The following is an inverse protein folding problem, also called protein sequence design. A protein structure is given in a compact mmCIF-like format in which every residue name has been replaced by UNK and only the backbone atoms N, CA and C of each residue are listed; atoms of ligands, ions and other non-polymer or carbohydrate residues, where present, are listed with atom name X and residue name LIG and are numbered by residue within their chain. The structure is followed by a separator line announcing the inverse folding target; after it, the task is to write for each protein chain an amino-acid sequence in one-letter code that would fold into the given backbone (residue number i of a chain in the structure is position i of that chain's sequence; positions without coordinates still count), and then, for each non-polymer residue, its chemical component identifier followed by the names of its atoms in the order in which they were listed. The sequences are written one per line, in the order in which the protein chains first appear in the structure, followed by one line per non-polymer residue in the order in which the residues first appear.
data_IF_017238528606
#
_entry.id   IF_017238528606
#
_cell.length_a   1.000
_cell.length_b   1.000
_cell.length_c   1.000
_cell.angle_alpha   90.00
_cell.angle_beta   90.00
_cell.angle_gamma   90.00
#
_symmetry.space_group_name_H-M   'P 1'
#
loop_
_entity.id
_entity.type
_entity.pdbx_description
1 polymer ?
#
# COMPACT_ATOMS: atom_id res chain seq x y z
N UNK A 1 -11.57 6.18 -3.38
CA UNK A 1 -12.12 5.65 -2.29
C UNK A 1 -13.18 4.98 -2.51
N UNK A 2 -13.41 3.65 -2.46
CA UNK A 2 -14.33 2.99 -1.84
C UNK A 2 -14.25 2.48 -0.91
N UNK A 3 -15.83 1.79 -0.82
CA UNK A 3 -16.74 1.34 0.42
C UNK A 3 -16.46 0.02 0.42
N UNK A 4 -16.60 -0.75 1.14
CA UNK A 4 -16.62 -2.44 1.30
C UNK A 4 -17.65 -2.88 0.37
N UNK A 5 -17.69 -3.82 0.04
CA UNK A 5 -18.52 -4.48 -0.41
C UNK A 5 -18.71 -3.94 -1.98
N UNK A 6 -18.35 -2.69 -2.97
CA UNK A 6 -18.11 -2.25 -4.19
C UNK A 6 -17.17 -2.39 -5.02
N UNK A 7 -17.48 -2.13 -6.20
CA UNK A 7 -16.97 -2.55 -7.58
C UNK A 7 -16.51 -1.01 -7.99
N UNK A 8 -15.31 -0.86 -8.09
CA UNK A 8 -14.59 0.78 -8.65
C UNK A 8 -13.76 0.27 -9.82
N UNK A 9 -13.39 1.05 -10.30
CA UNK A 9 -12.36 1.10 -11.75
C UNK A 9 -11.69 2.42 -11.75
N UNK A 10 -10.47 2.29 -12.45
CA UNK A 10 -9.79 3.64 -12.71
C UNK A 10 -8.19 3.06 -13.80
N UNK A 11 -8.10 4.11 -14.64
CA UNK A 11 -6.97 4.15 -15.45
C UNK A 11 -5.43 3.88 -15.67
N UNK A 12 -5.37 3.79 -14.02
CA UNK A 12 -3.75 3.53 -13.46
C UNK A 12 -4.04 1.91 -13.26
N UNK A 13 -2.85 1.05 -13.48
CA UNK A 13 -2.95 -0.58 -12.85
C UNK A 13 -2.75 -0.54 -11.83
N UNK A 14 -2.57 0.33 -10.74
CA UNK A 14 -2.38 0.50 -9.15
C UNK A 14 -3.69 0.43 -8.93
N UNK A 15 -4.51 0.67 -9.30
CA UNK A 15 -5.90 1.30 -8.88
C UNK A 15 -6.56 -0.38 -8.44
N UNK A 16 -6.22 -0.49 -7.31
CA UNK A 16 -6.58 -2.01 -6.06
C UNK A 16 -6.57 -1.50 -4.91
N UNK A 17 -7.91 -0.97 -4.93
CA UNK A 17 -8.26 -0.94 -3.42
C UNK A 17 -8.28 -2.78 -2.06
N UNK A 18 -7.77 -2.40 -1.00
CA UNK A 18 -8.04 -3.32 -0.53
C UNK A 18 -9.28 -3.76 0.09
N UNK A 19 -10.21 -2.61 0.08
CA UNK A 19 -11.64 -2.51 0.78
C UNK A 19 -12.76 -2.42 -0.69
N UNK A 20 -13.64 -3.39 -0.64
CA UNK A 20 -13.73 -4.01 -2.00
C UNK A 20 -13.07 -4.18 -3.03
N UNK A 21 -13.94 -3.83 -4.35
CA UNK A 21 -12.34 -4.65 -4.96
C UNK A 21 -12.46 -3.41 -6.54
N UNK A 22 -11.47 -3.59 -6.74
CA UNK A 22 -11.35 -2.50 -8.28
C UNK A 22 -10.46 -3.80 -9.23
N UNK A 23 -11.29 -3.41 -10.67
CA UNK A 23 -10.52 -3.68 -12.11
C UNK A 23 -10.18 -2.15 -12.63
N UNK A 24 -8.90 -2.19 -12.64
CA UNK A 24 -8.06 -1.60 -13.41
C UNK A 24 -8.10 -1.88 -15.35
N UNK A 25 -8.36 -0.25 -15.99
CA UNK A 25 -9.25 -0.30 -16.96
C UNK A 25 -8.10 0.16 -17.95
N UNK A 26 -8.27 0.29 -19.06
CA UNK A 26 -7.38 1.47 -20.45
C UNK A 26 -8.52 2.85 -20.05
N UNK A 27 -7.87 3.65 -20.32
CA UNK A 27 -8.57 5.07 -20.15
C UNK A 27 -9.83 5.20 -20.90
N UNK A 28 -9.94 4.48 -22.25
CA UNK A 28 -10.88 4.67 -22.95
C UNK A 28 -12.14 3.98 -22.52
N UNK A 29 -11.94 2.93 -21.83
CA UNK A 29 -13.05 1.92 -20.98
C UNK A 29 -13.28 2.87 -19.86
N UNK A 30 -12.55 3.33 -19.08
CA UNK A 30 -13.28 4.28 -17.74
C UNK A 30 -13.80 5.62 -18.36
N UNK A 31 -13.07 5.72 -19.28
CA UNK A 31 -14.04 7.36 -20.00
C UNK A 31 -15.89 6.70 -20.51
N UNK A 32 -15.86 5.74 -21.10
CA UNK A 32 -17.15 4.78 -21.52
C UNK A 32 -17.81 4.50 -20.07
N UNK A 33 -17.40 4.60 -19.17
CA UNK A 33 -18.28 4.23 -18.12
C UNK A 33 -18.78 5.37 -17.29
N UNK A 34 -17.50 6.17 -17.12
CA UNK A 34 -18.17 7.50 -16.71
C UNK A 34 -19.05 8.14 -17.32
N UNK A 35 -19.22 7.99 -18.89
CA UNK A 35 -20.39 8.58 -19.80
C UNK A 35 -21.58 7.80 -19.60
N UNK A 36 -21.63 6.54 -19.52
CA UNK A 36 -22.62 5.13 -19.58
C UNK A 36 -23.26 4.74 -18.55
N UNK A 37 -22.58 5.10 -17.44
CA UNK A 37 -22.40 4.26 -15.81
C UNK A 37 -22.35 2.97 -15.95
N UNK A 38 -21.89 2.45 -17.05
CA UNK A 38 -21.90 0.69 -17.11
C UNK A 38 -20.16 0.62 -17.66
N UNK A 39 -19.92 -0.86 -17.20
CA UNK A 39 -18.52 -1.11 -17.25
C UNK A 39 -18.86 -2.67 -17.93
N UNK A 40 -18.82 -3.15 -19.57
CA UNK A 40 -18.79 -4.74 -19.44
C UNK A 40 -17.69 -5.60 -18.97
N UNK A 41 -17.68 -6.55 -18.05
CA UNK A 41 -16.77 -7.32 -17.76
C UNK A 41 -17.55 -8.38 -17.16
N UNK A 42 -15.95 -9.55 -18.09
CA UNK A 42 -16.61 -11.09 -17.84
C UNK A 42 -16.26 -11.30 -16.48
N UNK A 43 -16.83 -12.16 -15.70
CA UNK A 43 -15.99 -12.31 -14.29
C UNK A 43 -15.20 -13.48 -14.25
N UNK A 44 -14.07 -13.12 -13.91
CA UNK A 44 -13.03 -13.84 -13.60
C UNK A 44 -12.90 -14.69 -12.37
N UNK A 45 -12.25 -15.91 -12.55
CA UNK A 45 -11.82 -16.90 -11.94
C UNK A 45 -11.34 -16.37 -10.57
N UNK A 46 -10.79 -16.83 -9.76
CA UNK A 46 -10.00 -16.59 -8.05
C UNK A 46 -9.26 -17.43 -8.15
N UNK A 47 -8.14 -17.17 -7.85
CA UNK A 47 -6.64 -17.31 -7.06
C UNK A 47 -7.26 -17.53 -5.23
N UNK A 48 -6.92 -17.84 -4.57
CA UNK A 48 -7.19 -18.00 -3.33
C UNK A 48 -5.26 -18.12 -2.74
N UNK A 49 -5.13 -16.90 -2.13
CA UNK A 49 -3.82 -16.80 -1.21
C UNK A 49 -4.07 -16.70 0.07
N UNK A 50 -3.81 -17.89 0.92
CA UNK A 50 -3.88 -18.22 1.98
C UNK A 50 -2.91 -18.41 2.89
N UNK A 51 -2.71 -17.11 3.74
CA UNK A 51 -2.01 -16.79 5.24
C UNK A 51 -1.83 -17.49 6.32
N UNK A 52 -0.34 -18.29 6.96
CA UNK A 52 -1.20 -18.93 8.01
C UNK A 52 -0.11 -18.82 9.34
N UNK A 53 0.37 -18.88 10.03
CA UNK A 53 0.84 -18.47 11.19
C UNK A 53 1.25 -17.33 11.97
N UNK A 54 2.58 -16.87 12.24
CA UNK A 54 2.88 -15.37 12.53
C UNK A 54 3.81 -14.82 11.78
N UNK A 55 3.98 -13.50 11.80
CA UNK A 55 4.66 -13.25 11.14
C UNK A 55 6.49 -12.97 11.89
N UNK A 56 7.72 -13.56 11.67
CA UNK A 56 8.48 -13.35 12.25
C UNK A 56 9.24 -12.52 12.32
N UNK A 57 10.37 -12.66 13.26
CA UNK A 57 10.83 -10.82 13.57
C UNK A 57 12.10 -10.17 12.86
N UNK A 58 11.93 -9.04 12.56
CA UNK A 58 12.65 -8.55 11.03
C UNK A 58 11.57 -8.88 10.22
N UNK A 59 11.32 -9.91 9.61
CA UNK A 59 10.02 -9.75 8.69
C UNK A 59 9.28 -8.67 8.11
N UNK A 60 9.05 -8.52 7.07
CA UNK A 60 8.05 -7.30 6.67
C UNK A 60 7.01 -7.66 6.00
N UNK A 61 6.19 -6.92 6.37
CA UNK A 61 4.60 -7.09 4.61
C UNK A 61 5.29 -6.73 3.38
N UNK A 62 6.41 -6.44 3.25
CA UNK A 62 6.83 -6.34 1.63
C UNK A 62 7.36 -7.98 1.52
N UNK A 63 8.02 -8.71 2.41
CA UNK A 63 8.75 -9.69 2.06
C UNK A 63 7.22 -10.92 2.09
N UNK A 64 5.82 -10.57 2.68
CA UNK A 64 5.02 -11.12 2.59
C UNK A 64 4.66 -11.29 1.01
N UNK A 65 4.34 -9.70 0.70
CA UNK A 65 4.44 -9.38 -1.02
C UNK A 65 5.19 -10.41 -1.94
N UNK A 66 6.39 -10.22 -1.95
CA UNK A 66 7.16 -11.46 -2.45
C UNK A 66 7.09 -12.51 -2.13
N UNK A 67 6.65 -13.00 -0.40
CA UNK A 67 6.31 -14.50 -0.87
C UNK A 67 5.10 -15.18 -1.49
N UNK A 68 4.14 -14.50 -1.95
CA UNK A 68 3.05 -14.49 -3.09
C UNK A 68 3.71 -15.16 -4.37
N UNK A 69 4.62 -14.72 -4.77
CA UNK A 69 5.25 -15.25 -6.58
C UNK A 69 6.32 -16.36 -6.12
N UNK A 70 6.82 -16.63 -4.70
CA UNK A 70 7.88 -17.41 -4.31
C UNK A 70 7.19 -18.40 -4.51
N UNK A 71 6.04 -18.50 -3.16
CA UNK A 71 5.24 -19.94 -3.10
C UNK A 71 4.87 -20.43 -4.36
N UNK A 72 4.26 -19.32 -5.10
CA UNK A 72 3.51 -19.74 -6.25
C UNK A 72 4.64 -20.34 -7.57
N UNK A 73 5.80 -19.52 -7.33
CA UNK A 73 7.20 -20.41 -8.46
C UNK A 73 7.12 -21.86 -7.57
N UNK A 74 7.62 -22.26 -6.31
CA UNK A 74 8.39 -23.53 -5.47
C UNK A 74 6.76 -24.42 -5.96
N UNK A 75 5.53 -24.38 -5.91
CA UNK A 75 4.32 -24.81 -6.34
C UNK A 75 4.26 -25.22 -8.06
N UNK A 76 5.27 -24.70 -8.22
CA UNK A 76 5.15 -24.58 -10.28
C UNK A 76 3.79 -24.10 -10.56
N UNK A 77 2.92 -22.64 -10.16
CA UNK A 77 1.93 -22.46 -10.76
C UNK A 77 2.71 -21.02 -11.19
N UNK A 78 3.56 -20.39 -11.20
CA UNK A 78 4.58 -18.99 -11.62
C UNK A 78 5.44 -19.31 -11.97
N UNK A 79 6.28 -19.03 -13.56
CA UNK A 79 7.20 -19.41 -14.24
C UNK A 79 8.02 -17.46 -14.73
N UNK A 80 9.32 -17.72 -13.87
CA UNK A 80 9.90 -16.36 -14.57
C UNK A 80 10.28 -16.99 -15.81
N UNK A 81 10.68 -17.78 -16.98
CA UNK A 81 10.93 -17.92 -18.15
C UNK A 81 10.01 -17.13 -19.15
N UNK A 82 10.52 -15.94 -19.88
CA UNK A 82 10.15 -15.12 -20.99
C UNK A 82 8.97 -16.01 -21.86
N UNK A 83 9.36 -17.00 -22.66
CA UNK A 83 8.74 -17.91 -23.68
C UNK A 83 8.06 -19.37 -22.50
N UNK A 84 6.87 -19.30 -23.28
CA UNK A 84 5.95 -20.56 -22.10
C UNK A 84 5.95 -19.36 -20.64
N UNK A 85 5.35 -18.65 -20.47
CA UNK A 85 5.52 -18.11 -18.68
C UNK A 85 4.63 -18.84 -18.05
N UNK A 86 4.10 -19.39 -17.48
CA UNK A 86 2.95 -19.92 -16.59
C UNK A 86 2.47 -18.73 -15.88
N UNK A 87 1.61 -18.73 -15.04
CA UNK A 87 1.39 -17.64 -14.45
C UNK A 87 -0.30 -17.50 -14.20
N UNK A 88 -0.44 -18.34 -13.10
CA UNK A 88 -1.75 -18.74 -12.54
C UNK A 88 -2.88 -17.73 -12.06
N UNK A 89 -1.90 -16.14 -11.97
CA UNK A 89 -2.62 -15.36 -11.47
C UNK A 89 -3.27 -14.54 -12.52
N UNK A 90 -2.97 -14.22 -13.75
CA UNK A 90 -3.23 -13.62 -14.92
C UNK A 90 -4.49 -13.49 -15.41
N UNK A 91 -5.24 -12.28 -15.57
CA UNK A 91 -6.71 -12.17 -15.67
C UNK A 91 -7.60 -12.88 -14.84
N UNK A 92 -7.38 -13.95 -13.44
CA UNK A 92 -7.73 -13.75 -12.46
C UNK A 92 -7.93 -13.00 -11.04
N UNK A 93 -8.93 -12.61 -10.12
CA UNK A 93 -8.89 -12.10 -8.87
C UNK A 93 -7.81 -12.80 -8.23
N UNK A 94 -7.11 -11.99 -7.55
CA UNK A 94 -6.44 -12.54 -6.11
C UNK A 94 -7.06 -12.17 -4.67
N UNK A 95 -7.20 -13.36 -4.36
CA UNK A 95 -8.16 -13.21 -2.93
C UNK A 95 -6.76 -13.36 -1.85
N UNK A 96 -7.39 -13.16 -0.85
CA UNK A 96 -5.96 -13.04 0.03
C UNK A 96 -6.39 -13.20 1.52
N UNK A 97 -6.34 -13.93 2.36
CA UNK A 97 -6.90 -14.23 3.81
C UNK A 97 -6.08 -14.85 4.76
N UNK A 98 -6.15 -14.60 5.84
CA UNK A 98 -5.67 -14.69 6.97
C UNK A 98 -4.25 -13.51 7.76
N UNK A 99 -4.80 -12.58 7.00
CA UNK A 99 -4.06 -10.87 7.37
C UNK A 99 -5.26 -10.22 7.84
N UNK A 100 -6.28 -10.93 8.40
CA UNK A 100 -7.49 -10.00 8.77
C UNK A 100 -7.66 -8.76 9.33
N UNK A 101 -6.10 -8.78 10.11
CA UNK A 101 -6.04 -7.93 11.12
C UNK A 101 -5.57 -6.46 11.00
N UNK A 102 -4.55 -6.94 9.39
CA UNK A 102 -3.60 -5.45 8.86
C UNK A 102 -4.51 -4.48 8.86
N UNK A 103 -4.07 -3.22 8.86
CA UNK A 103 -4.34 -1.74 8.59
C UNK A 103 -4.80 -1.70 7.44
N UNK A 104 -5.82 -1.05 6.73
CA UNK A 104 -5.88 -1.27 5.78
C UNK A 104 -4.80 -0.76 4.45
N UNK A 105 -4.09 0.34 4.69
CA UNK A 105 -2.95 0.53 3.90
C UNK A 105 -1.57 -0.39 4.04
N UNK A 106 -1.92 -1.34 5.27
CA UNK A 106 -0.62 -2.36 5.15
C UNK A 106 -1.72 -3.42 3.90
N UNK A 107 -2.56 -3.67 4.10
CA UNK A 107 -3.41 -4.50 2.87
C UNK A 107 -3.34 -4.16 1.30
N UNK A 108 -3.51 -2.45 1.73
CA UNK A 108 -2.90 -2.04 0.16
C UNK A 108 -1.83 -2.03 -0.46
N UNK A 109 -0.76 -2.61 0.30
CA UNK A 109 0.32 -2.79 -0.18
C UNK A 109 0.36 -3.70 -0.52
N UNK A 110 -0.03 -5.13 -0.32
CA UNK A 110 -0.71 -6.14 -0.77
C UNK A 110 -1.33 -6.63 -2.01
N UNK A 111 -2.48 -5.33 -1.96
CA UNK A 111 -3.30 -5.65 -2.86
C UNK A 111 -2.68 -4.79 -4.36
N UNK A 112 -2.51 -3.82 -4.20
CA UNK A 112 -1.10 -2.63 -5.11
C UNK A 112 -0.24 -3.93 -5.81
N UNK A 113 0.21 -4.42 -5.46
CA UNK A 113 1.68 -5.60 -5.84
C UNK A 113 1.16 -6.98 -6.86
N UNK A 114 -0.69 -6.61 -6.48
CA UNK A 114 -1.22 -7.84 -7.44
C UNK A 114 -1.38 -7.21 -8.87
N UNK A 115 -1.09 -6.06 -9.30
CA UNK A 115 -0.52 -5.74 -10.56
C UNK A 115 0.31 -5.74 -11.20
N UNK A 116 1.36 -6.53 -10.26
CA UNK A 116 2.52 -7.20 -11.12
C UNK A 116 2.70 -8.45 -11.59
N UNK A 117 1.41 -9.25 -10.76
CA UNK A 117 1.11 -10.52 -11.25
C UNK A 117 -0.03 -10.70 -12.35
N UNK A 118 -0.23 -9.42 -12.82
CA UNK A 118 -1.31 -9.51 -14.11
C UNK A 118 -2.66 -10.07 -13.62
N UNK A 119 -2.74 -9.75 -12.40
CA UNK A 119 -4.15 -10.17 -12.10
C UNK A 119 -5.18 -9.09 -12.51
N UNK A 120 -6.96 -9.21 -12.55
CA UNK A 120 -7.45 -8.94 -12.94
C UNK A 120 -7.84 -7.75 -11.94
N UNK A 121 -8.00 -8.38 -10.98
CA UNK A 121 -8.36 -7.58 -9.46
C UNK A 121 -7.79 -8.11 -8.29
N UNK A 122 -7.80 -7.63 -6.94
CA UNK A 122 -7.51 -8.55 -6.11
C UNK A 122 -8.50 -8.15 -4.75
N UNK A 123 -8.59 -8.67 -3.55
CA UNK A 123 -9.74 -8.44 -2.79
C UNK A 123 -9.25 -9.34 -1.42
N UNK A 124 -9.29 -8.64 -0.45
CA UNK A 124 -8.38 -9.12 0.84
C UNK A 124 -9.08 -8.62 2.04
N UNK A 125 -9.52 -10.77 2.56
CA UNK A 125 -10.35 -10.47 4.30
C UNK A 125 -9.63 -9.92 5.44
N UNK A 126 -10.50 -8.85 5.54
CA UNK A 126 -9.69 -7.86 6.30
C UNK A 126 -11.08 -7.91 7.79
N UNK A 127 -10.90 -7.65 9.07
CA UNK A 127 -11.68 -7.49 9.81
C UNK A 127 -12.62 -6.16 9.92
N UNK A 128 -13.71 -5.61 10.61
CA UNK A 128 -14.57 -4.55 10.50
C UNK A 128 -13.56 -3.63 11.21
N UNK A 129 -12.65 -3.64 12.15
CA UNK A 129 -12.51 -2.52 12.99
C UNK A 129 -11.19 -2.19 11.90
N UNK A 130 -10.29 -2.68 11.22
CA UNK A 130 -9.31 -2.07 10.64
C UNK A 130 -10.06 -0.97 9.71
N UNK A 131 -11.16 -1.42 8.87
CA UNK A 131 -12.08 -0.65 8.24
C UNK A 131 -12.87 0.53 8.57
N UNK A 132 -13.06 0.25 10.24
CA UNK A 132 -13.65 1.32 10.25
C UNK A 132 -13.08 2.48 10.85
N UNK A 133 -11.94 2.10 11.54
CA UNK A 133 -10.76 2.37 11.97
C UNK A 133 -10.16 3.62 10.35
N UNK A 134 -10.08 3.52 9.16
CA UNK A 134 -9.77 3.72 8.00
C UNK A 134 -11.32 4.84 7.52
N UNK A 135 -11.91 4.23 7.45
CA UNK A 135 -13.62 4.77 7.42
C UNK A 135 -13.35 6.38 8.01
N UNK A 136 -13.01 6.14 9.72
CA UNK A 136 -13.39 7.36 10.23
C UNK A 136 -12.50 8.48 10.00
N UNK A 137 -10.81 7.59 10.10
CA UNK A 137 -9.89 9.06 9.50
C UNK A 137 -10.16 9.40 7.87
N UNK A 138 -10.58 8.60 7.00
CA UNK A 138 -11.12 9.57 5.51
C UNK A 138 -12.44 10.43 5.89
N UNK A 139 -13.21 10.24 6.82
CA UNK A 139 -14.39 11.21 7.41
C UNK A 139 -13.51 12.67 8.00
N UNK A 140 -12.59 12.70 8.23
CA UNK A 140 -12.10 13.72 9.12
C UNK A 140 -11.47 13.92 7.87
N UNK A 141 -10.75 13.50 7.41
CA UNK A 141 -9.83 14.12 5.54
C UNK A 141 -10.40 14.75 5.02
N UNK A 142 -11.87 14.08 4.69
CA UNK A 142 -12.64 14.66 3.44
C UNK A 142 -13.50 16.15 3.81
N UNK A 143 -13.96 16.14 5.11
CA UNK A 143 -13.84 17.22 6.33
C UNK A 143 -13.04 18.47 5.90
N UNK A 144 -12.26 17.92 6.18
CA UNK A 144 -11.03 18.98 6.52
C UNK A 144 -10.84 19.39 4.64
N UNK A 145 -10.73 18.77 3.88
CA UNK A 145 -10.94 19.47 2.45
C UNK A 145 -11.69 20.69 2.01
N UNK A 146 -13.04 19.64 2.87
CA UNK A 146 -14.49 21.02 2.45
C UNK A 146 -14.47 22.27 3.11
N UNK A 147 -13.09 22.02 4.40
CA UNK A 147 -13.03 23.45 5.26
C UNK A 147 -11.92 24.14 4.23
N UNK A 148 -11.15 23.69 3.94
CA UNK A 148 -10.36 24.23 3.01
C UNK A 148 -10.13 24.32 1.24
N UNK A 149 -11.65 24.46 0.85
CA UNK A 149 -12.48 24.90 0.01
C UNK A 149 -12.25 23.78 -1.65
N UNK A 150 -12.00 23.09 -1.38
CA UNK A 150 -11.77 22.10 -2.20
C UNK A 150 -13.39 21.82 -3.08
N UNK A 151 -13.02 21.99 -4.55
CA UNK A 151 -14.02 21.47 -5.21
C UNK A 151 -14.91 20.62 -4.97
N UNK A 152 -16.36 20.73 -5.81
CA UNK A 152 -17.55 19.51 -5.48
C UNK A 152 -17.58 19.02 -3.81
N UNK A 153 -18.05 20.16 -3.39
CA UNK A 153 -18.38 19.53 -1.85
C UNK A 153 -19.58 18.74 -1.73
N UNK A 154 -20.72 18.69 -2.83
CA UNK A 154 -21.77 17.63 -2.70
C UNK A 154 -20.65 16.67 -3.08
N UNK A 155 -20.24 16.38 -3.75
CA UNK A 155 -19.53 14.50 -3.59
C UNK A 155 -18.65 14.33 -2.48
N UNK A 156 -17.99 15.36 -1.99
CA UNK A 156 -16.96 14.88 -0.51
C UNK A 156 -18.36 14.73 0.75
N UNK A 157 -19.42 15.63 0.44
CA UNK A 157 -20.22 15.30 1.82
C UNK A 157 -21.11 13.74 1.21
N UNK A 158 -21.66 13.55 0.24
CA UNK A 158 -21.91 12.34 -0.30
C UNK A 158 -21.07 10.56 0.16
N UNK A 159 -19.97 11.39 -0.15
CA UNK A 159 -18.88 10.03 0.14
C UNK A 159 -18.55 10.44 2.03
N UNK A 160 -18.74 11.02 2.45
CA UNK A 160 -19.03 11.07 4.27
C UNK A 160 -20.34 10.46 4.58
N UNK A 161 -21.38 10.65 3.92
CA UNK A 161 -22.56 9.77 4.33
C UNK A 161 -22.85 8.39 4.08
N UNK A 162 -22.16 8.13 3.13
CA UNK A 162 -21.86 6.57 2.79
C UNK A 162 -20.93 6.06 3.77
N UNK A 163 -20.04 6.73 4.19
CA UNK A 163 -18.97 6.30 5.05
C UNK A 163 -19.48 5.60 6.57
N UNK A 164 -20.26 6.94 6.93
CA UNK A 164 -21.26 7.14 8.11
C UNK A 164 -22.39 5.76 8.19
N UNK A 165 -22.66 5.82 7.30
CA UNK A 165 -23.62 4.79 7.13
C UNK A 165 -23.33 2.88 7.02
N UNK A 166 -22.07 2.99 6.81
CA UNK A 166 -21.33 1.63 6.43
C UNK A 166 -21.35 1.70 8.19
N UNK A 167 -20.61 2.81 8.83
CA UNK A 167 -20.01 2.58 10.48
C UNK A 167 -21.43 2.43 11.21
N UNK A 168 -22.74 2.95 10.70
CA UNK A 168 -23.91 2.95 11.58
C UNK A 168 -24.41 1.11 11.39
N UNK A 169 -24.24 0.62 10.86
CA UNK A 169 -24.15 -0.80 10.23
C UNK A 169 -23.28 -1.74 9.83
N UNK A 170 -21.79 -2.01 9.88
CA UNK A 170 -20.67 -2.36 9.47
C UNK A 170 -21.09 -3.79 8.87
N UNK A 171 -21.11 -4.09 7.52
CA UNK A 171 -21.16 -5.32 7.22
C UNK A 171 -20.49 -5.50 6.36
N UNK A 172 -19.91 -6.90 5.78
CA UNK A 172 -18.84 -7.29 5.09
C UNK A 172 -19.35 -8.87 4.10
N UNK A 173 -19.01 -8.87 3.32
CA UNK A 173 -19.21 -9.97 2.43
C UNK A 173 -18.19 -10.68 2.42
N UNK A 174 -18.50 -12.53 2.93
CA UNK A 174 -17.33 -13.63 3.03
C UNK A 174 -17.95 -14.42 2.18
N UNK A 175 -16.90 -14.97 1.55
CA UNK A 175 -16.94 -16.55 0.51
C UNK A 175 -17.49 -17.20 1.07
N UNK A 176 -18.51 -17.74 0.07
CA UNK A 176 -19.40 -18.81 0.33
C UNK A 176 -18.54 -20.22 0.93
N UNK A 177 -19.59 -21.26 2.01
CA UNK A 177 -18.22 -22.27 1.99
C UNK A 177 -17.73 -22.52 1.07
N UNK A 178 -18.31 -23.49 0.02
CA UNK A 178 -18.24 -23.80 -1.07
C UNK A 178 -17.33 -23.31 -2.42
N UNK A 179 -17.31 -22.10 -2.05
CA UNK A 179 -16.42 -21.16 -3.13
C UNK A 179 -15.20 -22.15 -3.95
N UNK A 180 -15.38 -21.94 -5.06
CA UNK A 180 -14.48 -22.90 -5.96
C UNK A 180 -13.33 -21.59 -6.41
N UNK A 181 -12.17 -22.00 -6.69
CA UNK A 181 -10.32 -21.43 -6.79
C UNK A 181 -10.15 -21.90 -8.03
N UNK A 182 -9.48 -21.27 -8.81
CA UNK A 182 -8.73 -21.85 -9.95
C UNK A 182 -7.23 -22.90 -9.14
N UNK A 183 -6.86 -22.02 -8.14
CA UNK A 183 -5.85 -22.77 -7.29
C UNK A 183 -5.69 -21.66 -5.87
N UNK A 184 -5.43 -22.85 -4.80
CA UNK A 184 -5.20 -21.95 -3.43
C UNK A 184 -3.83 -22.24 -3.39
N UNK A 185 -2.70 -20.94 -2.98
CA UNK A 185 -1.47 -21.41 -2.37
C UNK A 185 -1.26 -20.55 -0.60
N UNK A 186 -1.25 -21.95 -0.08
CA UNK A 186 -0.55 -21.59 1.27
C UNK A 186 0.25 -21.24 1.51
N UNK A 187 0.49 -20.53 2.51
CA UNK A 187 2.09 -19.76 2.60
C UNK A 187 2.08 -19.68 4.28
N UNK A 188 3.23 -20.81 5.15
CA UNK A 188 2.85 -20.49 6.55
C UNK A 188 4.05 -19.61 7.04
N UNK A 189 3.70 -18.76 7.29
CA UNK A 189 4.96 -17.69 7.81
C UNK A 189 5.69 -17.92 8.63
N UNK A 190 5.30 -19.28 9.68
CA UNK A 190 6.73 -19.74 10.69
C UNK A 190 7.25 -19.72 9.88
N UNK A 191 7.65 -20.29 8.39
CA UNK A 191 8.60 -20.59 7.72
C UNK A 191 9.43 -19.84 6.90
N UNK A 192 9.16 -18.10 6.96
CA UNK A 192 9.87 -16.91 6.34
C UNK A 192 10.30 -16.68 7.42
N UNK A 193 11.50 -17.14 7.53
CA UNK A 193 12.99 -16.69 8.36
C UNK A 193 14.27 -15.70 7.99
N UNK A 194 13.68 -14.96 6.81
CA UNK A 194 15.30 -14.19 5.81
C UNK A 194 13.77 -13.32 4.70
N UNK A 195 14.24 -12.46 4.53
CA UNK A 195 13.72 -11.38 4.02
C UNK A 195 13.36 -12.13 2.03
N UNK A 196 12.24 -11.77 1.48
CA UNK A 196 12.39 -12.09 0.17
C UNK A 196 11.91 -11.00 -0.56
N UNK A 197 13.35 -10.99 -1.74
CA UNK A 197 13.47 -10.17 -2.73
C UNK A 197 12.73 -10.23 -4.16
N UNK A 198 12.43 -9.24 -4.87
CA UNK A 198 12.54 -9.72 -6.47
C UNK A 198 14.04 -9.35 -7.03
N UNK A 199 14.91 -10.57 -7.77
CA UNK A 199 15.65 -10.31 -8.48
C UNK A 199 15.95 -9.40 -9.88
N UNK A 200 16.69 -8.61 -10.41
CA UNK A 200 16.31 -7.59 -11.46
C UNK A 200 16.14 -7.80 -12.23
N UNK A 201 15.08 -7.12 -13.14
CA UNK A 201 14.74 -7.05 -14.03
C UNK A 201 13.17 -7.66 -14.42
N UNK A 202 12.44 -8.68 -13.30
CA UNK A 202 11.34 -9.25 -13.34
C UNK A 202 10.92 -9.31 -11.70
N UNK A 203 9.72 -8.76 -11.82
CA UNK A 203 9.25 -8.98 -10.30
C UNK A 203 8.32 -9.72 -10.12
N UNK A 204 8.54 -11.13 -10.86
CA UNK A 204 8.62 -12.40 -10.40
C UNK A 204 9.60 -13.06 -10.54
N UNK A 205 10.74 -12.73 -10.11
CA UNK A 205 11.76 -13.75 -10.06
C UNK A 205 11.89 -13.51 -8.28
N UNK A 206 11.20 -13.68 -7.68
CA UNK A 206 11.16 -13.61 -6.17
C UNK A 206 12.48 -15.07 -5.86
N UNK A 207 13.24 -13.94 -4.83
CA UNK A 207 13.99 -14.67 -3.81
C UNK A 207 14.75 -14.97 -2.59
N UNK A 208 15.38 -15.73 -1.73
CA UNK A 208 15.39 -15.46 -0.41
C UNK A 208 16.66 -14.50 -0.51
N UNK A 209 17.10 -13.67 0.65
CA UNK A 209 18.44 -12.75 0.99
C UNK A 209 19.48 -14.11 0.35
N UNK A 210 18.80 -14.55 1.37
CA UNK A 210 21.09 -15.42 1.24
C UNK A 210 21.03 -16.11 -0.18
N UNK A 211 20.13 -16.13 -1.13
CA UNK A 211 20.36 -16.23 -2.54
C UNK A 211 21.66 -15.28 -3.03
N UNK A 212 20.81 -13.94 -2.66
CA UNK A 212 21.74 -13.32 -3.84
C UNK A 212 22.42 -12.14 -2.66
N UNK A 213 23.13 -12.57 -1.27
CA UNK A 213 23.77 -11.65 -0.39
C UNK A 213 25.33 -11.50 -1.21
N UNK A 214 25.25 -10.37 -0.12
CA UNK A 214 27.26 -9.99 -1.37
C UNK A 214 27.12 -9.43 -2.66
N UNK A 215 25.68 -8.72 -3.19
CA UNK A 215 26.14 -8.05 -4.42
C UNK A 215 26.03 -6.94 -4.17
N UNK A 216 26.56 -6.35 -5.01
CA UNK A 216 27.11 -4.39 -5.26
C UNK A 216 25.98 -4.12 -5.23
N UNK A 217 25.59 -3.00 -4.06
CA UNK A 217 24.42 -2.06 -4.29
C UNK A 217 25.43 -0.47 -4.59
N UNK A 218 25.10 -0.02 -5.57
CA UNK A 218 25.44 1.15 -6.08
C UNK A 218 24.51 2.33 -5.78
N UNK A 219 23.17 2.27 -5.92
CA UNK A 219 22.32 3.35 -5.31
C UNK A 219 20.81 2.33 -4.69
N UNK A 220 20.27 3.25 -3.87
CA UNK A 220 18.91 2.66 -3.00
C UNK A 220 17.81 3.72 -3.06
N UNK A 221 16.96 3.49 -3.80
CA UNK A 221 15.93 4.31 -3.75
C UNK A 221 14.14 3.63 -2.97
N UNK A 222 13.89 4.52 -1.79
CA UNK A 222 13.03 4.46 -0.74
C UNK A 222 11.57 5.42 -1.49
N UNK A 223 10.75 5.03 -2.10
CA UNK A 223 9.96 5.79 -2.65
C UNK A 223 8.84 4.34 -3.76
N UNK A 224 7.25 5.29 -3.94
CA UNK A 224 6.16 4.69 -4.99
C UNK A 224 4.89 4.35 -4.00
N UNK A 225 4.03 4.16 -4.75
CA UNK A 225 2.75 4.20 -4.37
C UNK A 225 2.61 3.12 -3.16
N UNK A 226 2.82 1.95 -2.98
CA UNK A 226 3.07 0.91 -2.25
C UNK A 226 4.00 1.17 -0.82
N UNK A 227 4.97 2.34 -0.89
CA UNK A 227 5.99 2.89 0.35
C UNK A 227 5.18 3.80 1.74
N UNK A 228 4.31 3.24 1.88
CA UNK A 228 3.49 4.23 3.13
C UNK A 228 4.41 4.80 4.21
N UNK A 229 3.76 6.02 5.22
CA UNK A 229 4.63 6.48 5.76
C UNK A 229 5.75 5.37 6.53
N UNK A 230 4.89 4.66 7.12
CA UNK A 230 5.62 3.56 8.16
C UNK A 230 7.22 2.68 7.53
N UNK A 231 7.27 2.78 6.57
CA UNK A 231 8.37 2.48 5.85
C UNK A 231 9.68 3.53 6.15
N UNK A 232 8.96 4.49 5.45
CA UNK A 232 10.23 5.66 5.74
C UNK A 232 10.43 5.76 6.59
N UNK A 233 9.38 5.99 8.10
CA UNK A 233 9.97 6.04 9.35
C UNK A 233 10.59 5.06 9.75
N UNK A 234 10.65 3.63 9.37
CA UNK A 234 11.70 2.38 9.46
C UNK A 234 13.02 2.71 8.52
N UNK A 235 12.76 2.99 7.51
CA UNK A 235 14.31 3.20 7.24
C UNK A 235 15.27 4.57 7.65
N UNK A 236 14.27 5.59 8.12
CA UNK A 236 14.76 6.61 9.10
C UNK A 236 15.12 6.10 10.00
N UNK A 237 14.79 5.38 11.05
CA UNK A 237 15.05 5.10 12.12
C UNK A 237 16.46 4.26 11.95
N UNK A 238 17.00 3.57 10.98
CA UNK A 238 17.83 2.48 11.27
C UNK A 238 18.88 3.85 10.13
N UNK A 239 18.57 4.64 9.56
CA UNK A 239 19.92 5.68 9.31
C UNK A 239 19.95 6.59 10.00
N UNK A 240 19.11 7.35 11.13
CA UNK A 240 19.88 7.51 12.26
C UNK A 240 21.18 6.99 12.78
N UNK A 241 20.94 5.82 13.00
CA UNK A 241 21.97 5.11 13.51
C UNK A 241 23.34 5.49 12.93
N UNK A 242 23.40 5.56 11.66
CA UNK A 242 24.51 5.55 10.94
C UNK A 242 25.39 6.91 11.23
N UNK A 243 26.62 6.83 11.45
CA UNK A 243 27.42 7.99 11.32
C UNK A 243 28.19 8.28 10.06
N UNK A 244 28.29 9.21 9.28
CA UNK A 244 28.73 9.56 8.24
C UNK A 244 28.04 9.60 6.91
N UNK A 245 28.44 9.38 5.74
CA UNK A 245 27.90 9.30 4.48
C UNK A 245 28.07 7.83 3.82
N UNK A 246 26.58 7.55 3.65
CA UNK A 246 26.00 6.60 3.09
C UNK A 246 27.05 6.19 1.49
N UNK A 247 27.83 4.99 1.50
CA UNK A 247 28.90 4.35 0.27
C UNK A 247 27.56 4.69 -0.96
N UNK A 248 26.58 4.30 -0.88
CA UNK A 248 25.60 4.58 -1.85
C UNK A 248 24.74 5.69 -1.82
N UNK A 249 24.49 6.20 -3.25
CA UNK A 249 23.37 6.66 -3.10
C UNK A 249 22.11 6.75 -2.71
N UNK A 250 21.18 7.21 -1.99
CA UNK A 250 20.01 6.99 -1.16
C UNK A 250 18.98 8.07 -1.83
N UNK A 251 18.01 7.82 -2.51
CA UNK A 251 16.90 8.56 -3.05
C UNK A 251 15.73 8.53 -2.28
N UNK A 252 14.74 9.21 -1.42
CA UNK A 252 13.62 9.40 -1.14
C UNK A 252 12.68 10.00 -1.61
N UNK A 253 11.60 9.52 -1.91
CA UNK A 253 10.19 10.29 -2.35
C UNK A 253 8.97 9.60 -1.95
N UNK A 254 8.47 9.81 -0.76
CA UNK A 254 6.98 9.89 -0.09
C UNK A 254 6.15 9.61 -1.43
N UNK A 255 5.13 8.96 -1.44
CA UNK A 255 3.72 8.71 -2.21
C UNK A 255 2.92 10.08 -2.55
N UNK A 256 2.90 11.08 -1.18
CA UNK A 256 1.84 12.05 -1.59
C UNK A 256 2.76 13.15 -0.34
N UNK A 257 2.43 14.65 -0.79
CA UNK A 257 2.88 15.59 -0.47
C UNK A 257 2.26 15.85 1.38
N UNK A 258 1.13 14.87 1.85
CA UNK A 258 0.78 14.64 3.20
C UNK A 258 2.02 13.69 4.07
N UNK A 259 2.32 13.12 3.48
CA UNK A 259 3.62 12.27 4.01
C UNK A 259 4.97 12.68 4.00
N UNK A 260 5.10 13.77 2.85
CA UNK A 260 6.03 14.76 3.24
C UNK A 260 5.90 15.56 4.42
N UNK A 261 5.09 16.22 4.45
CA UNK A 261 4.63 17.12 5.72
C UNK A 261 5.04 16.77 6.90
N UNK A 262 4.17 15.45 7.11
CA UNK A 262 4.32 14.85 8.60
C UNK A 262 5.58 13.91 9.25
N UNK A 263 6.39 13.32 8.02
CA UNK A 263 7.97 13.18 8.19
C UNK A 263 9.17 14.17 8.09
N UNK A 264 8.91 15.50 7.64
CA UNK A 264 9.36 16.51 8.00
C UNK A 264 8.63 16.85 9.34
N UNK A 265 7.96 17.03 10.03
CA UNK A 265 7.37 17.78 11.53
C UNK A 265 7.80 16.64 12.38
N UNK A 266 8.06 15.55 11.78
CA UNK A 266 8.54 14.12 12.71
C UNK A 266 10.26 13.94 12.80
N UNK A 267 10.67 14.75 11.98
CA UNK A 267 12.36 15.29 11.89
C UNK A 267 12.69 14.33 11.04
N UNK A 268 11.96 13.18 10.05
CA UNK A 268 13.33 12.33 9.43
C UNK A 268 13.51 12.98 8.35
N UNK A 269 13.04 13.91 7.58
CA UNK A 269 13.86 14.88 6.27
C UNK A 269 15.03 15.34 6.71
N UNK A 270 15.21 15.37 8.48
CA UNK A 270 16.77 16.07 9.04
C UNK A 270 17.61 14.76 8.75
N UNK A 271 17.12 14.06 9.20
CA UNK A 271 17.93 12.32 9.01
C UNK A 271 18.22 12.18 8.03
N UNK A 272 16.96 12.09 6.61
CA UNK A 272 17.60 11.60 5.69
C UNK A 272 18.61 12.76 4.54
N UNK A 273 19.14 14.23 5.15
CA UNK A 273 19.90 15.00 4.62
C UNK A 273 21.09 15.07 5.73
N UNK A 274 21.24 14.67 6.69
CA UNK A 274 22.33 14.17 7.26
C UNK A 274 23.24 12.92 6.98
N UNK A 275 22.73 12.00 6.14
CA UNK A 275 23.36 10.93 5.91
C UNK A 275 23.53 10.93 3.99
N UNK A 276 23.21 12.42 3.63
CA UNK A 276 23.39 12.51 2.63
C UNK A 276 22.12 12.10 1.35
N UNK A 277 21.17 11.60 1.84
CA UNK A 277 20.41 11.28 0.81
C UNK A 277 19.73 12.44 -0.30
N UNK A 278 19.40 12.17 -1.04
CA UNK A 278 18.52 13.04 -1.88
C UNK A 278 17.24 12.61 -2.09
N UNK A 279 16.26 13.90 -1.54
CA UNK A 279 14.76 13.83 -1.27
C UNK A 279 14.23 14.41 -2.92
N UNK A 280 13.67 13.24 -3.29
CA UNK A 280 12.61 14.27 -4.56
C UNK A 280 11.11 14.47 -4.46
N UNK A 281 10.69 15.23 -4.88
CA UNK A 281 9.06 15.72 -5.16
C UNK A 281 7.96 14.33 -4.69
N UNK A 282 7.52 14.54 -3.79
CA UNK A 282 6.29 13.48 -3.61
C UNK A 282 5.47 12.98 -5.28
N UNK A 283 5.64 11.66 -5.06
CA UNK A 283 5.30 10.93 -5.89
C UNK A 283 5.54 10.13 -6.51
N UNK A 284 5.27 9.54 -7.82
CA UNK A 284 6.21 8.08 -8.52
C UNK A 284 7.08 7.96 -8.56
N UNK A 285 8.58 9.50 -9.36
CA UNK A 285 9.60 9.74 -9.67
C UNK A 285 10.33 9.01 -9.66
N UNK A 286 11.33 8.48 -9.30
CA UNK A 286 11.91 6.96 -9.55
C UNK A 286 11.28 5.99 -10.41
N UNK A 287 10.57 5.62 -9.44
CA UNK A 287 9.81 4.45 -9.98
C UNK A 287 8.99 3.67 -11.35
N UNK A 288 8.93 5.26 -11.61
CA UNK A 288 8.48 5.84 -13.06
C UNK A 288 10.03 6.17 -14.25
N UNK A 289 10.66 6.12 -13.38
CA UNK A 289 11.75 6.81 -14.14
C UNK A 289 11.34 8.43 -15.46
N UNK A 290 10.57 8.92 -14.57
CA UNK A 290 10.45 10.16 -15.58
C UNK A 290 10.69 11.22 -14.98
N UNK A 291 10.68 11.95 -13.29
CA UNK A 291 11.38 12.87 -12.99
C UNK A 291 13.18 12.65 -12.78
N UNK A 292 13.70 11.60 -12.29
CA UNK A 292 15.02 11.67 -11.92
C UNK A 292 14.57 9.62 -12.37
N UNK A 293 16.12 9.63 -12.56
CA UNK A 293 16.73 8.42 -13.02
C UNK A 293 18.05 7.95 -12.22
N UNK A 294 18.16 6.95 -11.87
CA UNK A 294 19.83 5.53 -11.51
C UNK A 294 20.45 6.10 -12.45
N UNK A 295 22.10 6.01 -12.10
CA UNK A 295 22.95 5.78 -13.17
C UNK A 295 22.28 4.84 -14.08
N UNK A 296 23.56 4.92 -15.38
CA UNK A 296 23.57 3.62 -15.98
C UNK A 296 24.42 2.68 -15.72
N UNK A 297 23.43 1.45 -15.73
CA UNK A 297 23.86 -0.08 -15.41
C UNK A 297 24.33 -0.14 -13.96
N UNK A 298 23.91 0.71 -12.94
CA UNK A 298 23.79 0.74 -11.32
C UNK A 298 23.13 -0.34 -11.14
N UNK A 299 23.48 -0.81 -10.02
CA UNK A 299 22.34 -1.89 -9.43
C UNK A 299 22.02 -0.99 -8.29
N UNK A 300 20.70 -1.28 -8.05
CA UNK A 300 19.53 -1.03 -7.13
C UNK A 300 19.02 -1.52 -6.21
N UNK A 301 18.67 -1.30 -5.24
CA UNK A 301 17.52 -1.46 -4.12
C UNK A 301 16.70 -0.94 -4.17
N UNK A 302 15.23 -1.31 -4.37
CA UNK A 302 14.30 -0.02 -4.42
C UNK A 302 12.99 -0.74 -3.77
N UNK A 303 12.23 0.11 -3.29
CA UNK A 303 10.90 -0.55 -2.66
C UNK A 303 9.54 0.35 -4.01
N UNK A 304 10.17 0.39 -5.15
CA UNK A 304 9.20 0.52 -6.13
C UNK A 304 8.33 -0.87 -6.23
N UNK A 305 7.47 -0.52 -7.21
CA UNK A 305 6.38 -1.58 -7.84
C UNK A 305 7.10 -2.13 -8.63
N UNK A 306 7.72 -1.72 -9.61
CA UNK A 306 8.29 -2.85 -10.82
C UNK A 306 9.88 -2.39 -11.21
N UNK A 307 10.62 -3.28 -11.21
CA UNK A 307 12.24 -3.73 -11.81
C UNK A 307 12.25 -3.85 -13.41
N UNK A 308 10.99 -3.73 -14.10
CA UNK A 308 11.20 -4.40 -15.86
C UNK A 308 12.68 -3.34 -16.34
N UNK A 309 13.26 -4.34 -17.49
CA UNK A 309 14.26 -3.67 -17.82
C UNK A 309 14.30 -1.61 -18.25
N UNK A 310 15.34 -1.55 -17.97
CA UNK A 310 15.51 0.49 -18.39
C UNK A 310 14.44 1.13 -17.51
N UNK A 311 13.64 0.36 -16.68
CA UNK A 311 12.65 1.55 -16.06
C UNK A 311 13.22 2.60 -15.44
N UNK A 312 14.01 2.20 -14.31
CA UNK A 312 14.90 3.64 -13.52
C UNK A 312 15.98 4.16 -13.82
N UNK A 313 16.77 3.34 -14.54
CA UNK A 313 17.67 3.74 -15.11
C UNK A 313 18.38 2.71 -16.77
N UNK A 314 18.87 2.86 -17.35
CA UNK A 314 19.58 2.58 -18.51
C UNK A 314 20.27 1.28 -18.34
N UNK A 315 20.19 0.14 -18.26
CA UNK A 315 20.88 -1.22 -18.32
C UNK A 315 21.21 -1.50 -16.34
N UNK A 316 19.84 -0.55 -15.80
CA UNK A 316 20.26 -0.44 -13.93
C UNK A 316 19.73 -2.01 -14.08
N UNK A 317 20.10 -2.84 -13.20
CA UNK A 317 19.88 -4.05 -12.07
C UNK A 317 18.61 -3.44 -10.92
N UNK A 318 17.68 -3.58 -11.19
CA UNK A 318 17.01 -2.87 -9.54
C UNK A 318 16.61 -4.02 -8.85
N UNK A 319 16.79 -4.30 -7.37
CA UNK A 319 16.00 -5.40 -6.74
C UNK A 319 14.54 -4.82 -6.29
N UNK A 320 13.93 -5.45 -6.12
CA UNK A 320 12.91 -5.06 -5.61
C UNK A 320 12.59 -5.69 -3.72
N UNK A 321 12.29 -4.77 -2.86
CA UNK A 321 13.11 -5.06 -1.35
C UNK A 321 11.92 -4.37 -0.62
N UNK A 322 11.73 -4.49 0.74
CA UNK A 322 11.59 -3.53 2.03
C UNK A 322 12.38 -2.46 2.20
N UNK A 323 11.35 -1.55 2.66
CA UNK A 323 12.21 -0.28 2.83
C UNK A 323 13.61 -0.75 3.97
N UNK A 324 13.51 -1.44 4.75
CA UNK A 324 14.32 -1.79 6.00
C UNK A 324 15.47 -2.74 5.80
N UNK A 325 15.46 -3.23 4.23
CA UNK A 325 16.35 -3.86 3.60
C UNK A 325 17.52 -2.90 2.83
N UNK A 326 16.47 -2.23 2.19
CA UNK A 326 16.69 -0.84 1.35
C UNK A 326 17.89 -0.19 1.81
N UNK A 327 17.78 0.23 3.03
CA UNK A 327 18.17 0.93 4.14
C UNK A 327 19.32 0.46 4.95
N UNK A 328 19.45 -1.07 5.23
CA UNK A 328 20.13 -1.85 5.67
C UNK A 328 21.37 -2.02 4.22
N UNK A 329 20.91 -1.72 3.18
CA UNK A 329 21.68 -2.21 2.05
C UNK A 329 22.56 -0.31 1.16
N UNK A 330 21.99 0.17 1.86
CA UNK A 330 22.12 1.89 1.69
C UNK A 330 23.56 1.83 2.56
N UNK A 331 23.40 1.32 3.94
CA UNK A 331 24.53 1.19 4.73
C UNK A 331 25.92 0.76 5.06
N UNK A 332 25.57 -0.39 4.22
CA UNK A 332 26.70 -1.71 4.23
C UNK A 332 26.72 -1.76 2.83
N UNK A 333 26.29 -0.85 1.64
CA UNK A 333 27.18 -1.08 0.32
C UNK A 333 26.67 -1.99 -0.78
N UNK A 334 26.12 -3.31 0.20
CA UNK A 334 25.80 -4.24 -0.53
C UNK A 334 24.53 -4.94 0.08
N UNK A 335 23.81 -6.02 -0.74
CA UNK A 335 22.98 -6.93 -0.11
C UNK A 335 23.68 -7.60 1.20
N UNK A 336 23.08 -7.46 2.39
CA UNK A 336 23.63 -8.08 3.52
C UNK A 336 23.07 -9.56 3.56
N UNK A 337 23.80 -10.39 4.47
CA UNK A 337 23.23 -11.68 5.41
C UNK A 337 22.23 -11.23 5.60
N UNK A 338 21.47 -12.76 5.59
CA UNK A 338 20.68 -12.73 6.58
C UNK A 338 20.54 -12.40 8.16
N UNK A 339 21.62 -12.29 9.04
CA UNK A 339 21.63 -12.02 10.05
C UNK A 339 22.59 -10.72 10.28
N UNK A 340 23.24 -10.21 9.24
CA UNK A 340 23.51 -9.03 9.19
C UNK A 340 21.81 -8.09 9.31
N UNK A 341 21.47 -8.16 8.24
CA UNK A 341 20.04 -7.48 8.36
C UNK A 341 19.29 -7.84 9.73
N UNK A 342 19.32 -8.63 10.42
CA UNK A 342 18.13 -8.84 11.67
C UNK A 342 19.01 -8.10 12.59
N UNK A 343 20.41 -8.00 12.56
CA UNK A 343 21.07 -6.95 13.60
C UNK A 343 20.35 -5.72 13.26
N UNK A 344 20.62 -4.91 12.15
CA UNK A 344 19.66 -3.76 11.75
C UNK A 344 18.11 -3.55 11.93
N UNK A 345 17.02 -4.39 11.41
CA UNK A 345 16.16 -4.82 11.57
C UNK A 345 15.10 -5.21 12.68
N UNK A 346 15.93 -6.31 13.59
CA UNK A 346 15.48 -6.29 15.00
C UNK A 346 15.47 -5.32 15.88
N UNK A 347 16.12 -4.18 15.73
CA UNK A 347 15.76 -3.03 16.62
C UNK A 347 14.28 -2.24 16.45
N UNK A 348 14.02 -2.45 15.35
CA UNK A 348 12.71 -1.93 14.53
C UNK A 348 11.11 -2.61 15.77
N UNK A 349 11.65 -3.76 16.22
CA UNK A 349 10.43 -5.04 16.56
C UNK A 349 10.28 -4.00 18.03
N UNK A 350 10.90 -3.28 19.28
CA UNK A 350 10.79 -2.91 20.05
C UNK A 350 9.55 -1.41 19.74
N UNK A 351 9.70 -1.15 18.82
CA UNK A 351 9.01 0.36 18.38
C UNK A 351 7.99 -0.09 17.51
N UNK A 352 7.51 -0.73 17.11
CA UNK A 352 6.89 -1.16 15.40
C UNK A 352 5.81 -0.38 15.59
N UNK A 353 5.03 -0.21 16.62
CA UNK A 353 3.88 0.41 17.11
C UNK A 353 3.79 1.25 16.31
N UNK A 354 4.54 2.38 17.17
CA UNK A 354 4.76 3.87 16.68
C UNK A 354 5.98 3.87 15.32
N UNK A 355 6.28 3.35 14.61
CA UNK A 355 7.05 3.43 13.00
C UNK A 355 5.97 2.89 12.01
N UNK A 356 4.87 2.08 12.21
CA UNK A 356 4.38 1.46 10.90
C UNK A 356 2.73 2.16 11.59
N UNK A 357 2.50 3.14 12.16
CA UNK A 357 1.64 3.98 12.39
C UNK A 357 1.21 4.43 11.35
N UNK A 358 0.02 4.84 10.75
CA UNK A 358 -0.25 5.33 9.46
C UNK A 358 -0.97 6.78 9.71
N UNK A 359 -1.32 7.64 8.50
CA UNK A 359 -1.69 8.98 8.87
C UNK A 359 -3.19 8.58 8.75
N UNK A 360 -3.74 8.71 10.23
CA UNK A 360 -4.72 8.74 11.23
C UNK A 360 -5.23 10.69 11.09
N UNK A 361 -5.85 10.64 10.79
CA UNK A 361 -6.64 11.90 9.76
C UNK A 361 -7.28 12.31 11.79
N UNK A 362 -8.08 11.49 11.88
CA UNK A 362 -8.85 12.00 13.25
C UNK A 362 -7.58 11.72 14.77
N UNK A 363 -6.74 11.76 14.47
CA UNK A 363 -5.78 11.53 15.60
C UNK A 363 -4.85 12.56 15.64
N UNK A 364 -5.15 13.38 14.12
CA UNK A 364 -3.95 14.80 14.12
C UNK A 364 -5.25 16.23 14.33
N UNK A 365 -4.90 16.82 15.52
CA UNK A 365 -5.64 17.89 15.74
C UNK A 365 -5.95 18.48 14.55
N UNK A 366 -4.12 19.34 14.30
CA UNK A 366 -5.25 19.83 12.30
C UNK A 366 -6.49 19.60 11.47
N UNK A 367 -6.42 18.26 11.84
CA UNK A 367 -7.63 17.92 10.59
C UNK A 367 -8.81 17.84 11.52
N UNK A 368 -9.04 17.43 12.89
CA UNK A 368 -10.24 17.61 13.65
C UNK A 368 -10.49 18.79 13.78
N UNK A 369 -9.66 19.68 14.32
CA UNK A 369 -10.07 20.98 14.24
C UNK A 369 -10.87 21.56 13.19
N UNK A 370 -10.26 20.97 12.02
CA UNK A 370 -10.85 22.07 10.84
C UNK A 370 -12.21 20.87 10.13
N UNK A 371 -12.02 20.05 10.53
CA UNK A 371 -13.69 18.91 9.97
C UNK A 371 -14.65 19.41 11.50
N UNK A 372 -14.30 19.27 12.48
CA UNK A 372 -15.26 20.39 13.37
C UNK A 372 -15.67 21.21 13.17
N UNK A 373 -15.51 22.02 12.22
CA UNK A 373 -15.93 23.20 11.51
C UNK A 373 -17.56 23.10 10.21
N UNK A 374 -17.18 21.63 9.91
CA UNK A 374 -17.85 21.50 8.65
C UNK A 374 -19.70 20.76 9.31
N UNK A 375 -20.30 21.67 8.80
CA UNK A 375 -21.42 21.03 9.01
C UNK A 375 -22.18 20.46 7.91
N UNK A 376 -22.41 18.88 7.71
CA UNK A 376 -22.95 18.65 6.77
C UNK A 376 -24.42 18.83 6.39
N UNK A 377 -25.05 18.83 4.67
CA UNK A 377 -26.06 19.37 4.20
C UNK A 377 -27.25 18.18 4.34
N UNK A 378 -28.16 18.40 4.65
CA UNK A 378 -29.37 16.83 4.57
C UNK A 378 -29.44 16.29 3.70
N UNK A 379 -29.07 17.26 1.98
CA UNK A 379 -29.35 16.29 1.03
C UNK A 379 -27.91 16.04 0.51
N UNK A 380 -26.93 15.72 1.77
CA UNK A 380 -26.17 14.69 1.60
C UNK A 380 -26.72 13.20 1.58
N UNK A 381 -27.21 13.03 2.26
CA UNK A 381 -28.02 11.47 2.91
C UNK A 381 -29.00 10.90 1.77
N UNK A 382 -29.36 12.14 0.93
CA UNK A 382 -30.56 11.64 -0.08
C UNK A 382 -30.19 10.71 -0.82
N UNK A 383 -29.40 10.04 -1.07
CA UNK A 383 -29.23 8.52 -1.29
C UNK A 383 -29.03 7.86 -0.64
N UNK A 384 -29.37 7.58 0.54
CA UNK A 384 -29.94 6.51 1.92
C UNK A 384 -31.02 5.73 1.33
N UNK A 385 -31.13 4.83 2.13
CA UNK A 385 -32.20 4.08 2.45
C UNK A 385 -32.91 4.86 3.73
N UNK A 386 -34.52 4.56 3.93
CA UNK A 386 -34.78 6.00 4.39
C UNK A 386 -34.60 5.84 6.38
N UNK A 387 -34.19 4.46 6.24
CA UNK A 387 -34.13 4.27 7.70
C UNK A 387 -32.76 4.43 8.48
N UNK A 388 -31.95 4.52 6.66
CA UNK A 388 -30.51 5.00 7.76
C UNK A 388 -30.22 6.01 7.70
N UNK A 389 -30.93 7.16 6.55
CA UNK A 389 -31.30 8.86 6.38
C UNK A 389 -31.75 9.08 7.61
N UNK A 390 -32.93 8.63 8.36
CA UNK A 390 -33.70 9.16 9.32
C UNK A 390 -32.47 9.14 10.54
N UNK A 391 -31.68 7.69 10.70
CA UNK A 391 -30.84 8.00 11.99
C UNK A 391 -29.44 8.69 11.96
N UNK A 392 -28.77 8.72 10.81
CA UNK A 392 -27.92 9.98 10.64
C UNK A 392 -28.30 11.10 10.82
N UNK A 393 -29.34 11.59 10.14
CA UNK A 393 -30.10 13.24 10.64
C UNK A 393 -30.67 13.54 11.70
N UNK A 394 -30.84 12.28 12.62
CA UNK A 394 -31.05 12.44 14.39
C UNK A 394 -29.52 12.98 14.76
N UNK A 395 -28.36 11.61 14.80
CA UNK A 395 -27.27 11.83 15.36
C UNK A 395 -26.80 12.92 14.59
N UNK A 396 -26.66 13.69 13.84
CA UNK A 396 -26.47 14.74 13.10
C UNK A 396 -26.89 16.02 13.91
N UNK A 397 -28.33 15.82 14.24
CA UNK A 397 -28.73 17.16 15.07
C UNK A 397 -28.62 16.98 16.71
N UNK A 398 -28.30 15.97 16.59
CA UNK A 398 -27.23 15.96 18.58
C UNK A 398 -26.05 16.15 18.63
N UNK A 399 -25.62 15.90 17.67
CA UNK A 399 -23.87 16.62 17.86
C UNK A 399 -24.22 18.23 17.66
N UNK A 400 -24.80 18.57 16.55
CA UNK A 400 -24.65 19.92 16.53
C UNK A 400 -25.80 20.92 17.98
N UNK A 401 -26.60 19.91 18.34
CA UNK A 401 -26.98 20.45 19.20
C UNK A 401 -26.52 20.54 20.63
N UNK A 402 -25.36 19.18 20.52
CA UNK A 402 -24.21 19.52 21.69
C UNK A 402 -23.40 20.57 22.04
N UNK A 403 -22.53 20.88 20.71
CA UNK A 403 -22.44 21.82 20.28
C UNK A 403 -22.33 23.13 20.30
N UNK A 404 -23.57 23.43 20.89
CA UNK A 404 -24.22 25.12 20.51
C UNK A 404 -24.23 24.97 22.21
N UNK A 405 -24.41 24.23 22.94
CA UNK A 405 -24.32 23.91 24.02
C UNK A 405 -23.34 23.98 25.03
N UNK A 406 -22.19 23.72 24.53
CA UNK A 406 -20.68 23.74 25.15
C UNK A 406 -20.16 25.12 24.47
#
# INVERSE_FOLDING_TARGET
MLLPDTVGTGGDSHTRFPIGISFPAGSGLVAFGAATGVIPLDMPESVLVRFKGTMQPGITLRDLVHAIPYYAIQEGHLTVAKQGKKNIFSGRILEIEGLSHLKCEQAFELSDASAERSAAGCSIKLDKEPIAEYLQSNIVMLKWMIDQGYGDRRTLERRIAGMEAWLADPQLLEADPDAEYATVIEIDMDEIKEPILCAPNDPDDARLLSEVTGDKVDEVFIGSCMTNIGHFRAAGKLLKEFDGQLPTRLWVAPPTKMDEQQLTAEGYYSIYGAVGARTEMPGCSLCMGNQARVAEKSTVVSTSTRNFPNRLGKGANVYLASAELAAVSAIIGRLPTPEEYLEYAGKLDATASDTYRYLNFDELSQYVESADKVEMEDEAYAGLGPAMREQLLKIAKEKKAAKASA
#
